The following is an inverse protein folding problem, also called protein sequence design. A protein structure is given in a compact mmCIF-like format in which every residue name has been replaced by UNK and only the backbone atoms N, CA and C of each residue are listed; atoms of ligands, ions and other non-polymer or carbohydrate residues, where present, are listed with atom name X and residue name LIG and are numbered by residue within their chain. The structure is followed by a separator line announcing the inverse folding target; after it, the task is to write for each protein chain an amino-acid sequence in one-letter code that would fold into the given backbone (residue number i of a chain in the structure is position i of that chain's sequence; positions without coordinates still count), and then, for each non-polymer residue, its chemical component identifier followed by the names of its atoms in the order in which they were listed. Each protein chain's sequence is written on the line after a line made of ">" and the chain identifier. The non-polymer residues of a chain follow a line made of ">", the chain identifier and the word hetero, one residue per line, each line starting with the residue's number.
data_IF_293325585079
#
_entry.id   IF_293325585079
#
_cell.length_a   1.000
_cell.length_b   1.000
_cell.length_c   1.000
_cell.angle_alpha   90.00
_cell.angle_beta   90.00
_cell.angle_gamma   90.00
#
_symmetry.space_group_name_H-M   'P 1'
#
loop_
_entity.id
_entity.type
_entity.pdbx_description
1 polymer ?
#
# COMPACT_ATOMS: atom_id res chain seq x y z
N UNK A 1 -39.32 -7.26 -4.90
CA UNK A 1 -38.21 -8.03 -4.41
C UNK A 1 -37.22 -8.15 -4.71
N UNK A 2 -36.40 -7.61 -4.34
CA UNK A 2 -35.07 -7.21 -4.31
C UNK A 2 -34.38 -8.49 -4.49
N UNK A 3 -33.52 -9.03 -5.71
CA UNK A 3 -32.68 -10.11 -5.59
C UNK A 3 -31.47 -9.96 -5.13
N UNK A 4 -31.25 -10.98 -4.06
CA UNK A 4 -29.66 -10.71 -3.45
C UNK A 4 -28.98 -11.39 -4.28
N UNK A 5 -28.34 -11.48 -5.48
CA UNK A 5 -26.90 -12.04 -6.46
C UNK A 5 -26.05 -12.29 -5.22
N UNK A 6 -25.87 -13.43 -4.84
CA UNK A 6 -24.98 -13.78 -4.33
C UNK A 6 -23.89 -14.59 -4.38
N UNK A 7 -22.79 -14.18 -4.99
CA UNK A 7 -21.33 -15.01 -5.69
C UNK A 7 -20.33 -15.67 -4.42
N UNK A 8 -19.99 -16.52 -4.40
CA UNK A 8 -19.24 -17.43 -3.92
C UNK A 8 -17.37 -16.61 -3.98
N UNK A 9 -16.63 -16.68 -3.95
CA UNK A 9 -15.13 -16.49 -3.74
C UNK A 9 -14.30 -17.81 -2.98
N UNK A 10 -13.42 -18.83 -4.32
CA UNK A 10 -12.53 -19.95 -3.54
C UNK A 10 -11.36 -19.37 -4.09
N UNK A 11 -10.54 -19.15 -2.69
CA UNK A 11 -9.16 -18.82 -2.39
C UNK A 11 -8.26 -20.03 -2.24
N UNK A 12 -7.08 -20.35 -2.83
CA UNK A 12 -6.00 -21.11 -2.35
C UNK A 12 -5.03 -20.19 -1.60
N UNK A 13 -5.16 -21.24 -0.34
CA UNK A 13 -4.28 -20.21 0.29
C UNK A 13 -3.38 -21.46 1.71
N UNK A 14 -2.02 -21.32 1.76
CA UNK A 14 -1.39 -22.70 2.54
C UNK A 14 -2.47 -22.50 3.70
N UNK A 15 -2.41 -23.53 4.57
CA UNK A 15 -2.92 -23.80 5.71
C UNK A 15 -2.30 -22.99 6.59
N UNK A 16 -1.05 -22.63 7.06
CA UNK A 16 -0.34 -21.86 7.82
C UNK A 16 -0.80 -20.46 7.90
N UNK A 17 -0.83 -19.83 7.37
CA UNK A 17 -1.33 -18.50 7.10
C UNK A 17 -3.08 -18.84 7.21
N UNK A 18 -3.67 -19.47 6.80
CA UNK A 18 -5.27 -19.16 6.82
C UNK A 18 -5.59 -19.27 8.24
N UNK A 19 -5.14 -19.79 8.90
CA UNK A 19 -5.13 -20.52 10.80
C UNK A 19 -4.37 -19.36 11.47
N UNK A 20 -3.59 -19.24 11.25
CA UNK A 20 -2.60 -17.68 11.54
C UNK A 20 -3.13 -16.25 11.67
N UNK A 21 -4.12 -15.93 10.33
CA UNK A 21 -5.02 -14.83 9.97
C UNK A 21 -6.03 -15.17 11.26
N UNK A 22 -6.83 -16.20 10.60
CA UNK A 22 -7.88 -16.79 11.67
C UNK A 22 -7.77 -16.62 13.06
N UNK A 23 -7.18 -17.06 13.70
CA UNK A 23 -5.97 -16.80 15.26
C UNK A 23 -6.63 -15.63 15.53
N UNK A 24 -6.36 -14.65 14.75
CA UNK A 24 -5.66 -12.95 14.76
C UNK A 24 -7.57 -12.59 14.68
N UNK A 25 -8.35 -12.88 13.31
CA UNK A 25 -9.67 -12.38 13.30
C UNK A 25 -10.38 -12.68 14.40
N UNK A 26 -9.90 -13.62 15.19
CA UNK A 26 -10.90 -14.48 16.32
C UNK A 26 -10.94 -13.49 17.10
N UNK A 27 -10.00 -12.93 17.68
CA UNK A 27 -9.37 -12.71 18.75
C UNK A 27 -10.00 -10.88 18.66
N UNK A 28 -10.01 -10.32 17.32
CA UNK A 28 -10.82 -9.50 17.10
C UNK A 28 -12.43 -9.53 17.09
N UNK A 29 -12.58 -10.48 17.40
CA UNK A 29 -14.53 -10.91 17.34
C UNK A 29 -14.88 -11.26 16.06
N UNK A 30 -14.09 -11.11 15.05
CA UNK A 30 -14.35 -11.06 13.36
C UNK A 30 -14.40 -12.17 12.82
N UNK A 31 -15.19 -12.95 12.02
CA UNK A 31 -14.58 -14.67 11.33
C UNK A 31 -14.46 -13.92 10.07
N UNK A 32 -13.75 -14.95 9.48
CA UNK A 32 -13.18 -14.47 7.79
C UNK A 32 -13.98 -14.03 6.84
N UNK A 33 -15.31 -14.13 6.73
CA UNK A 33 -16.07 -13.75 5.76
C UNK A 33 -15.87 -12.21 6.12
N UNK A 34 -16.45 -12.08 7.20
CA UNK A 34 -16.67 -10.62 7.26
C UNK A 34 -15.10 -9.99 7.23
N UNK A 35 -14.10 -10.32 7.50
CA UNK A 35 -12.98 -9.88 7.75
C UNK A 35 -12.72 -8.96 5.81
N UNK A 36 -13.10 -10.11 5.07
CA UNK A 36 -12.73 -10.13 3.41
C UNK A 36 -13.40 -8.96 2.98
N UNK A 37 -15.06 -9.15 3.16
CA UNK A 37 -15.96 -8.06 3.11
C UNK A 37 -15.43 -7.13 2.96
N UNK A 38 -14.93 -6.61 4.34
CA UNK A 38 -14.45 -5.09 5.22
C UNK A 38 -13.27 -5.12 3.85
N UNK A 39 -12.65 -5.75 3.78
CA UNK A 39 -11.49 -5.63 2.86
C UNK A 39 -11.81 -4.89 1.40
N UNK A 40 -13.01 -5.76 0.72
CA UNK A 40 -13.43 -5.44 -0.59
C UNK A 40 -14.03 -4.26 -0.27
N UNK A 41 -14.92 -4.05 0.89
CA UNK A 41 -15.43 -2.75 0.97
C UNK A 41 -14.80 -1.09 1.33
N UNK A 42 -13.30 -1.95 1.61
CA UNK A 42 -12.08 -0.42 1.83
C UNK A 42 -11.57 -0.43 0.12
N UNK A 43 -11.27 -1.15 -0.19
CA UNK A 43 -10.57 -1.13 -1.93
C UNK A 43 -11.92 -0.06 -2.48
N UNK A 44 -13.18 -0.38 -2.58
CA UNK A 44 -14.33 0.02 -3.54
C UNK A 44 -14.55 1.37 -2.58
N UNK A 45 -14.64 1.97 -1.07
CA UNK A 45 -14.43 2.93 -0.33
C UNK A 45 -13.28 4.33 -1.06
N UNK A 46 -11.57 3.52 -1.18
CA UNK A 46 -10.49 4.33 -1.39
C UNK A 46 -10.54 4.47 -2.79
N UNK A 47 -10.90 3.35 -3.38
CA UNK A 47 -10.31 3.41 -5.00
C UNK A 47 -8.77 2.74 -5.54
N UNK A 48 -8.51 2.60 -3.83
CA UNK A 48 -7.03 1.72 -3.80
C UNK A 48 -7.35 0.27 -3.05
N UNK A 49 -5.61 -0.39 -2.68
CA UNK A 49 -5.49 -1.31 -2.05
C UNK A 49 -5.29 -0.98 -1.18
N UNK A 50 -6.18 -1.67 -0.32
CA UNK A 50 -6.39 -1.40 1.28
C UNK A 50 -5.60 -1.59 2.54
N UNK A 51 -3.84 -1.45 1.85
CA UNK A 51 -2.65 -1.88 2.99
C UNK A 51 -1.77 -0.76 1.64
N UNK A 52 -0.75 -0.47 3.16
CA UNK A 52 0.29 0.20 2.59
C UNK A 52 1.11 -1.09 1.45
N UNK A 53 1.18 -0.92 0.18
CA UNK A 53 2.39 -1.11 -0.68
C UNK A 53 3.04 -0.47 -0.65
N UNK A 54 4.38 -1.12 0.42
CA UNK A 54 5.30 -0.46 0.48
C UNK A 54 6.42 -1.85 -0.58
N UNK A 55 7.60 -1.05 -0.94
CA UNK A 55 8.87 -1.40 -1.89
C UNK A 55 9.50 -2.08 -0.78
N UNK A 56 10.72 -2.51 -0.95
CA UNK A 56 11.65 -3.05 -0.62
C UNK A 56 13.17 -2.26 0.64
N UNK A 57 12.46 -0.62 0.25
CA UNK A 57 13.06 0.68 0.71
C UNK A 57 11.91 1.11 1.91
N UNK A 58 11.18 0.23 1.92
CA UNK A 58 9.95 0.87 2.71
C UNK A 58 8.85 2.20 2.48
N UNK A 59 9.28 2.30 1.20
CA UNK A 59 8.34 3.67 0.19
C UNK A 59 6.71 2.90 -0.34
N UNK A 60 5.87 4.13 0.07
CA UNK A 60 4.57 3.48 -0.50
C UNK A 60 4.73 3.85 -2.24
N UNK A 61 4.27 3.49 -2.80
CA UNK A 61 4.08 3.38 -4.87
C UNK A 61 3.98 4.81 -5.28
N UNK A 62 3.14 5.53 -4.63
CA UNK A 62 3.14 6.95 -4.65
C UNK A 62 4.33 7.93 -4.13
N UNK A 63 5.15 7.84 -3.40
CA UNK A 63 6.85 8.39 -3.03
C UNK A 63 7.40 7.29 -3.79
N UNK A 64 7.70 6.71 -4.40
CA UNK A 64 8.60 5.42 -5.44
C UNK A 64 8.16 6.61 -6.56
N UNK A 65 7.30 6.99 -6.98
CA UNK A 65 7.07 7.40 -8.63
C UNK A 65 7.77 9.15 -8.12
N UNK A 66 7.33 9.64 -7.06
CA UNK A 66 7.91 11.17 -6.89
C UNK A 66 9.00 11.28 -6.84
N UNK A 67 9.77 10.01 -6.06
CA UNK A 67 11.27 9.77 -5.85
C UNK A 67 11.64 9.64 -7.40
N UNK A 68 11.31 8.78 -8.25
CA UNK A 68 11.82 8.65 -9.73
C UNK A 68 11.67 9.95 -10.29
N UNK A 69 10.30 10.56 -10.09
CA UNK A 69 10.52 12.07 -11.00
C UNK A 69 11.57 13.01 -10.70
N UNK A 70 11.92 13.25 -9.15
CA UNK A 70 13.05 14.01 -8.91
C UNK A 70 14.41 13.38 -8.97
N UNK A 71 14.30 11.79 -9.06
CA UNK A 71 15.84 11.55 -9.49
C UNK A 71 16.11 11.54 -11.12
N UNK A 72 15.12 11.93 -11.80
CA UNK A 72 15.00 12.02 -13.41
C UNK A 72 15.29 13.46 -13.34
N UNK A 73 14.72 14.54 -12.58
CA UNK A 73 15.12 16.01 -12.97
C UNK A 73 16.16 16.09 -12.62
N UNK A 74 16.54 15.63 -11.04
CA UNK A 74 18.33 15.71 -10.64
C UNK A 74 19.08 15.45 -11.53
N UNK A 75 19.17 14.09 -12.33
CA UNK A 75 20.11 14.08 -13.49
C UNK A 75 20.15 14.98 -14.90
N UNK A 76 19.13 15.42 -15.00
CA UNK A 76 18.66 16.57 -16.09
C UNK A 76 18.98 17.72 -15.60
N UNK A 77 19.05 18.29 -14.38
CA UNK A 77 19.55 19.41 -13.72
C UNK A 77 20.90 19.87 -14.05
N UNK A 78 21.52 20.91 -14.63
CA UNK A 78 22.73 22.06 -14.78
C UNK A 78 23.21 22.23 -13.09
N UNK A 79 22.30 21.97 -12.08
CA UNK A 79 22.79 22.39 -10.95
C UNK A 79 24.09 21.45 -9.98
N UNK A 80 24.99 21.56 -9.89
CA UNK A 80 25.97 20.88 -9.22
C UNK A 80 26.27 22.00 -7.85
N UNK A 81 26.60 21.16 -6.62
CA UNK A 81 27.38 21.61 -5.50
C UNK A 81 27.88 21.38 -4.93
N UNK A 82 28.83 22.02 -4.71
CA UNK A 82 30.41 21.67 -4.10
C UNK A 82 30.46 20.98 -2.75
N UNK A 83 29.37 21.18 -2.31
CA UNK A 83 29.00 20.86 -0.70
C UNK A 83 27.77 20.35 -0.83
N UNK A 84 28.11 19.16 0.10
CA UNK A 84 26.96 18.57 0.78
C UNK A 84 26.05 19.22 1.66
N UNK A 85 26.31 19.73 2.39
CA UNK A 85 25.56 20.88 2.75
C UNK A 85 24.51 22.49 2.28
N UNK A 86 25.07 22.12 1.07
CA UNK A 86 24.81 23.17 0.04
C UNK A 86 23.46 22.56 -0.37
N UNK A 87 23.55 20.97 -1.34
CA UNK A 87 22.83 20.35 -1.70
C UNK A 87 21.66 20.11 -0.50
N UNK A 88 21.62 19.85 0.88
CA UNK A 88 20.64 19.53 2.16
C UNK A 88 19.73 20.66 2.06
N UNK A 89 20.41 22.02 1.86
CA UNK A 89 19.58 22.87 2.26
C UNK A 89 18.59 23.57 0.97
N UNK A 90 19.24 22.93 -0.11
CA UNK A 90 18.31 23.73 -1.45
C UNK A 90 17.24 22.48 -1.20
N UNK A 91 17.62 20.87 -0.87
CA UNK A 91 16.30 20.30 -0.95
C UNK A 91 15.69 20.28 -0.22
N UNK A 92 15.92 20.71 0.96
CA UNK A 92 14.69 21.03 2.22
C UNK A 92 13.85 22.50 1.77
N UNK A 93 14.46 22.93 1.25
CA UNK A 93 13.63 24.82 0.81
C UNK A 93 12.18 25.02 0.50
N UNK A 94 11.63 23.64 0.47
CA UNK A 94 10.08 23.60 0.40
C UNK A 94 9.61 24.58 1.52
#
# INVERSE_FOLDING_TARGET
>A
MIIKNNEQIQIRIDSKTKNEAKKILDGLGMDMSSAIKIFFRQIINTKNFPCELRDENGLTLQHAEVLRQSVVSAKNSAKSFNKGSALIREALKD
#
